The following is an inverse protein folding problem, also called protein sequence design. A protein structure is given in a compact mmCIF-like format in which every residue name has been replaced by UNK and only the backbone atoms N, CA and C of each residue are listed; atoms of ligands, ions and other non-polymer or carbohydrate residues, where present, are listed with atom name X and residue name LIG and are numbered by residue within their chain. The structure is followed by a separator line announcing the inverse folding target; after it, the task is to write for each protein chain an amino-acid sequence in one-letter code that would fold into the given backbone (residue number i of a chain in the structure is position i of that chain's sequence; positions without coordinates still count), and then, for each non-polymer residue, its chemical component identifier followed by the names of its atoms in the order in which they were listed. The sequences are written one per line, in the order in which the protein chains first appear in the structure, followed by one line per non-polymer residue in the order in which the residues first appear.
data_IF_649209033726
#
_entry.id   IF_649209033726
#
_cell.length_a   1.000
_cell.length_b   1.000
_cell.length_c   1.000
_cell.angle_alpha   90.00
_cell.angle_beta   90.00
_cell.angle_gamma   90.00
#
_symmetry.space_group_name_H-M   'P 1'
#
loop_
_entity.id
_entity.type
_entity.pdbx_description
1 polymer ?
#
# COMPACT_ATOMS: atom_id res chain seq x y z
N UNK A 1 22.97 -74.85 10.79
CA UNK A 1 22.51 -74.67 12.44
C UNK A 1 22.99 -73.09 12.65
N UNK A 2 22.23 -72.76 13.00
CA UNK A 2 22.65 -71.12 13.93
C UNK A 2 22.05 -69.92 12.92
N UNK A 3 20.73 -68.96 12.84
CA UNK A 3 20.68 -67.83 12.81
C UNK A 3 21.48 -66.79 13.09
N UNK A 4 20.79 -65.74 12.47
CA UNK A 4 21.52 -64.04 12.88
C UNK A 4 21.66 -63.48 14.18
N UNK A 5 22.63 -62.44 14.40
CA UNK A 5 22.31 -61.21 15.41
C UNK A 5 22.72 -59.85 14.79
N UNK A 6 21.16 -59.02 14.89
CA UNK A 6 21.27 -57.88 14.14
C UNK A 6 21.70 -56.81 15.13
N UNK A 7 22.54 -55.79 14.99
CA UNK A 7 22.87 -54.67 16.00
C UNK A 7 21.78 -53.61 15.92
N UNK A 8 21.67 -53.78 16.78
CA UNK A 8 20.49 -52.98 17.76
C UNK A 8 20.73 -51.34 17.82
N UNK A 9 19.40 -50.37 17.56
CA UNK A 9 19.57 -49.04 17.73
C UNK A 9 20.31 -48.88 18.52
N UNK A 10 20.65 -47.69 18.51
CA UNK A 10 21.02 -46.37 19.80
C UNK A 10 20.35 -45.76 20.28
N UNK A 11 19.66 -45.41 21.45
CA UNK A 11 18.53 -44.47 22.20
C UNK A 11 19.73 -43.20 22.66
N UNK A 12 19.19 -42.50 22.48
CA UNK A 12 19.94 -41.04 23.70
C UNK A 12 19.29 -40.95 24.69
N UNK A 13 19.49 -40.97 25.98
CA UNK A 13 19.72 -41.29 27.89
C UNK A 13 19.01 -39.52 27.85
N UNK A 14 17.96 -39.69 28.61
CA UNK A 14 17.17 -38.11 29.09
C UNK A 14 17.93 -38.16 30.50
N UNK A 15 18.66 -37.07 31.27
CA UNK A 15 18.62 -36.53 32.30
C UNK A 15 17.51 -35.87 32.95
N UNK A 16 16.61 -36.30 33.81
CA UNK A 16 16.19 -35.01 34.88
C UNK A 16 16.69 -34.68 35.59
N UNK A 17 17.20 -33.85 36.39
CA UNK A 17 17.45 -33.47 37.65
C UNK A 17 17.46 -31.66 37.63
N UNK A 18 16.68 -30.92 38.03
CA UNK A 18 16.35 -29.64 38.19
C UNK A 18 16.78 -29.63 39.86
N UNK A 19 17.59 -28.41 39.99
CA UNK A 19 17.41 -28.33 42.01
C UNK A 19 15.96 -27.31 42.30
N UNK A 20 15.71 -27.19 43.25
CA UNK A 20 14.43 -26.21 44.00
C UNK A 20 15.40 -25.01 44.04
N UNK A 21 14.51 -24.09 43.39
CA UNK A 21 14.31 -22.76 43.37
C UNK A 21 14.09 -22.43 44.54
N UNK A 22 14.92 -21.56 45.20
CA UNK A 22 14.20 -21.01 46.73
C UNK A 22 13.62 -20.00 46.85
N UNK A 23 12.28 -19.49 47.48
CA UNK A 23 11.23 -19.36 47.61
C UNK A 23 11.68 -17.56 48.05
N UNK A 24 13.26 -17.02 47.94
CA UNK A 24 13.61 -15.85 47.92
C UNK A 24 13.84 -15.04 47.04
N UNK A 25 13.93 -15.98 45.72
CA UNK A 25 14.48 -15.14 44.70
C UNK A 25 13.14 -14.55 43.98
N UNK A 26 11.92 -15.08 44.04
CA UNK A 26 10.83 -14.66 43.51
C UNK A 26 9.94 -13.66 44.33
N UNK A 27 10.28 -13.20 45.36
CA UNK A 27 10.31 -11.99 46.55
C UNK A 27 10.90 -10.47 46.12
N UNK A 28 12.14 -10.79 45.68
CA UNK A 28 13.38 -10.35 45.21
C UNK A 28 12.85 -9.44 43.64
N UNK A 29 12.44 -10.32 42.94
CA UNK A 29 12.30 -9.81 41.46
C UNK A 29 10.79 -9.06 41.70
N UNK A 30 9.89 -9.18 42.67
CA UNK A 30 8.56 -8.67 42.46
C UNK A 30 8.53 -7.22 43.26
N UNK A 31 9.60 -7.64 44.22
CA UNK A 31 9.66 -6.15 44.46
C UNK A 31 10.86 -4.61 43.43
N UNK A 32 11.43 -5.32 42.60
CA UNK A 32 12.19 -4.52 41.89
C UNK A 32 11.06 -4.23 40.83
N UNK A 33 10.37 -5.27 40.44
CA UNK A 33 9.15 -4.82 39.55
C UNK A 33 8.13 -3.89 40.13
N UNK A 34 7.56 -4.08 41.13
CA UNK A 34 6.81 -3.07 41.39
C UNK A 34 7.65 -1.65 41.97
N UNK A 35 8.85 -1.42 42.28
CA UNK A 35 9.27 -0.76 42.63
C UNK A 35 9.42 0.34 41.11
N UNK A 36 9.94 -0.51 39.80
CA UNK A 36 10.18 0.21 38.88
C UNK A 36 8.68 0.59 37.98
N UNK A 37 7.66 0.23 38.34
CA UNK A 37 6.20 0.51 37.83
C UNK A 37 5.85 1.87 39.04
N UNK A 38 6.26 1.71 40.12
CA UNK A 38 6.12 3.01 41.24
C UNK A 38 6.64 4.20 40.41
N UNK A 39 7.89 4.05 40.12
CA UNK A 39 8.98 5.13 39.54
C UNK A 39 8.37 5.69 38.32
N UNK A 40 7.76 4.60 37.07
CA UNK A 40 6.96 5.11 35.81
C UNK A 40 6.36 6.15 35.95
N UNK A 41 4.84 5.43 37.29
CA UNK A 41 4.06 6.11 37.56
C UNK A 41 4.26 7.89 38.45
N UNK A 42 5.10 7.75 38.64
CA UNK A 42 5.68 9.24 39.80
C UNK A 42 6.16 9.59 38.66
N UNK A 43 6.87 9.37 37.46
CA UNK A 43 7.40 10.17 36.44
C UNK A 43 6.62 10.77 35.58
N UNK A 44 5.54 9.82 34.97
CA UNK A 44 4.04 10.14 34.18
C UNK A 44 3.58 11.42 34.91
N UNK A 45 2.96 11.05 36.48
CA UNK A 45 2.36 12.07 37.07
C UNK A 45 3.06 13.78 36.98
N UNK A 46 3.87 13.42 37.23
CA UNK A 46 5.14 15.08 36.95
C UNK A 46 5.03 15.44 35.82
N UNK A 47 5.30 14.44 34.82
CA UNK A 47 5.10 15.31 33.35
C UNK A 47 3.80 15.81 32.80
N UNK A 48 2.10 14.98 33.19
CA UNK A 48 1.18 15.56 33.41
C UNK A 48 0.96 16.96 34.10
N UNK A 49 1.63 17.14 35.45
CA UNK A 49 1.65 18.55 36.29
C UNK A 49 2.40 19.20 35.92
N UNK A 50 3.51 19.34 35.17
CA UNK A 50 4.50 20.46 34.44
C UNK A 50 3.70 20.70 32.69
N UNK A 51 3.07 19.74 31.89
CA UNK A 51 2.09 19.98 31.02
C UNK A 51 0.93 21.19 30.96
N UNK A 52 0.28 20.58 32.01
CA UNK A 52 -1.13 21.13 32.58
C UNK A 52 -0.28 23.18 33.26
N UNK A 53 0.83 23.21 33.37
CA UNK A 53 1.38 24.13 33.87
C UNK A 53 1.62 25.54 32.62
N UNK A 54 1.72 24.83 31.53
CA UNK A 54 1.75 25.58 30.48
C UNK A 54 0.40 26.57 29.58
N UNK A 55 0.83 27.62 29.62
CA UNK A 55 -0.75 28.65 29.26
C UNK A 55 -0.71 27.90 27.54
N UNK A 56 -2.10 28.08 27.39
CA UNK A 56 -2.13 27.56 26.00
C UNK A 56 -2.13 28.98 25.53
N UNK A 57 -1.48 28.76 24.23
CA UNK A 57 -1.79 29.52 23.10
C UNK A 57 -3.14 30.20 23.01
N UNK A 58 -3.20 32.11 22.81
CA UNK A 58 -4.38 32.40 22.89
C UNK A 58 -5.00 31.95 21.08
N UNK A 59 -6.48 31.75 20.89
CA UNK A 59 -6.76 31.03 19.97
C UNK A 59 -7.46 32.47 18.93
N UNK A 60 -7.04 32.53 17.80
CA UNK A 60 -7.16 33.67 16.39
C UNK A 60 -8.26 33.31 16.34
N UNK A 61 -9.58 33.94 17.01
CA UNK A 61 -10.67 34.26 16.41
C UNK A 61 -10.95 35.65 15.96
N UNK A 62 -11.58 35.77 15.17
CA UNK A 62 -12.13 37.49 15.15
C UNK A 62 -10.99 38.40 14.63
N UNK A 63 -10.59 38.12 13.54
CA UNK A 63 -10.47 39.42 12.37
C UNK A 63 -11.70 39.90 11.33
N UNK A 64 -12.69 40.52 11.91
CA UNK A 64 -13.64 41.49 11.22
C UNK A 64 -12.90 42.03 10.07
N UNK A 65 -13.33 42.30 8.67
CA UNK A 65 -13.30 43.60 7.69
C UNK A 65 -13.90 44.65 8.56
N UNK A 66 -12.94 45.86 8.72
CA UNK A 66 -13.46 47.19 8.41
C UNK A 66 -13.44 47.73 6.84
N UNK A 67 -14.55 48.28 6.94
CA UNK A 67 -14.97 49.47 5.59
C UNK A 67 -13.42 50.74 6.07
N UNK A 68 -13.48 50.89 5.07
CA UNK A 68 -14.02 52.53 3.96
C UNK A 68 -12.46 53.01 3.41
N UNK A 69 -12.61 53.99 2.22
CA UNK A 69 -13.41 54.43 1.55
C UNK A 69 -13.05 54.19 0.04
N UNK A 70 -14.12 54.62 -0.99
CA UNK A 70 -13.86 54.99 -2.38
C UNK A 70 -13.27 55.80 -2.86
N UNK A 71 -13.05 55.92 -4.11
CA UNK A 71 -12.57 56.76 -4.82
C UNK A 71 -11.58 56.79 -5.60
N UNK A 72 -11.13 57.55 -7.19
CA UNK A 72 -11.30 57.68 -8.37
C UNK A 72 -11.09 57.20 -9.34
N UNK A 73 -11.28 57.37 -10.77
CA UNK A 73 -10.43 57.07 -11.87
C UNK A 73 -10.96 56.46 -13.39
N UNK A 74 -11.71 56.83 -14.21
CA UNK A 74 -11.80 56.32 -15.09
C UNK A 74 -11.08 55.07 -16.21
N UNK A 75 -11.37 54.57 -17.27
CA UNK A 75 -11.02 54.26 -18.23
C UNK A 75 -11.88 53.00 -19.18
N UNK A 76 -12.54 53.50 -20.16
CA UNK A 76 -13.78 52.41 -20.94
C UNK A 76 -12.71 51.61 -21.83
N UNK A 77 -13.52 50.41 -22.41
CA UNK A 77 -13.27 49.79 -23.38
C UNK A 77 -12.96 48.70 -23.44
N UNK A 78 -13.20 47.03 -23.78
CA UNK A 78 -14.73 47.04 -23.94
C UNK A 78 -14.46 45.21 -23.65
N UNK A 79 -15.79 45.20 -23.77
CA UNK A 79 -16.15 43.32 -23.05
C UNK A 79 -15.98 42.04 -24.24
N UNK A 80 -14.83 41.77 -24.07
CA UNK A 80 -14.26 40.02 -24.67
C UNK A 80 -15.04 39.05 -23.59
N UNK A 81 -16.08 38.83 -23.90
CA UNK A 81 -16.94 37.36 -23.29
C UNK A 81 -16.21 36.59 -23.81
N UNK A 82 -15.55 36.13 -22.84
CA UNK A 82 -14.55 34.69 -23.40
C UNK A 82 -15.94 33.80 -23.47
N UNK A 83 -15.75 33.32 -24.90
CA UNK A 83 -16.28 32.01 -25.51
C UNK A 83 -16.01 31.02 -24.41
N UNK A 84 -17.21 30.79 -23.59
CA UNK A 84 -17.53 29.20 -23.27
C UNK A 84 -17.12 28.28 -24.02
N UNK A 85 -15.74 27.53 -24.40
CA UNK A 85 -15.43 26.55 -25.17
C UNK A 85 -15.61 25.62 -23.90
N UNK A 86 -16.96 25.42 -23.78
CA UNK A 86 -17.37 23.99 -23.02
C UNK A 86 -17.07 22.33 -23.77
N UNK A 87 -15.59 22.65 -23.84
CA UNK A 87 -15.32 21.38 -23.92
C UNK A 87 -15.75 20.37 -23.06
N UNK A 88 -16.51 19.73 -23.46
CA UNK A 88 -17.64 18.90 -22.25
C UNK A 88 -16.54 18.21 -21.29
N UNK A 89 -16.50 18.54 -20.22
CA UNK A 89 -15.62 18.34 -19.15
C UNK A 89 -16.70 16.96 -18.98
N UNK A 90 -16.40 15.79 -19.07
CA UNK A 90 -16.67 14.50 -19.19
C UNK A 90 -16.71 14.15 -17.66
N UNK A 91 -17.85 14.46 -16.84
CA UNK A 91 -17.40 13.64 -15.36
C UNK A 91 -17.05 12.86 -15.33
N UNK A 92 -16.08 12.62 -14.51
CA UNK A 92 -15.67 10.81 -14.37
C UNK A 92 -16.94 10.23 -13.33
N UNK A 93 -17.20 9.61 -13.95
CA UNK A 93 -19.05 8.78 -13.18
C UNK A 93 -17.37 7.59 -12.13
N UNK A 94 -17.29 8.04 -11.03
CA UNK A 94 -16.09 7.31 -10.54
C UNK A 94 -17.08 5.82 -9.79
N UNK A 95 -16.62 4.55 -9.64
CA UNK A 95 -16.98 3.75 -8.56
C UNK A 95 -15.98 3.48 -7.85
N UNK A 96 -16.37 3.32 -6.34
CA UNK A 96 -14.98 2.74 -5.47
C UNK A 96 -15.65 0.84 -5.31
N UNK A 97 -15.01 0.09 -5.25
CA UNK A 97 -15.18 -1.32 -4.84
C UNK A 97 -14.41 -1.56 -3.46
N UNK A 98 -14.63 -1.81 -2.31
CA UNK A 98 -14.16 -2.18 -0.64
C UNK A 98 -13.31 -3.38 -1.49
N UNK A 99 -11.98 -4.35 -1.54
CA UNK A 99 -11.68 -5.31 -1.53
C UNK A 99 -11.12 -5.77 -0.25
N UNK A 100 -11.41 -7.29 -0.50
CA UNK A 100 -10.08 -8.10 1.26
C UNK A 100 -9.84 -9.35 0.65
N UNK A 101 -9.05 -9.36 1.32
CA UNK A 101 -8.81 -11.52 1.72
C UNK A 101 -8.99 -11.22 3.00
N UNK A 102 -9.40 -12.85 2.97
CA UNK A 102 -9.84 -13.58 4.43
C UNK A 102 -8.98 -14.45 4.11
N UNK A 103 -7.55 -15.24 5.32
CA UNK A 103 -7.12 -16.25 5.19
C UNK A 103 -8.25 -17.42 4.68
N UNK A 104 -8.13 -18.49 4.42
CA UNK A 104 -9.35 -19.61 3.84
C UNK A 104 -9.65 -20.09 5.31
N UNK A 105 -8.51 -20.10 6.34
CA UNK A 105 -8.88 -20.97 7.55
C UNK A 105 -9.47 -20.28 8.59
N UNK A 106 -10.06 -18.90 8.14
CA UNK A 106 -10.30 -18.01 9.46
C UNK A 106 -11.86 -18.04 9.24
N UNK A 107 -12.67 -18.80 10.24
CA UNK A 107 -13.96 -18.63 9.98
C UNK A 107 -15.17 -17.54 9.69
N UNK A 108 -15.94 -17.26 8.77
CA UNK A 108 -17.12 -15.87 8.00
C UNK A 108 -17.50 -16.07 9.65
N UNK A 109 -17.91 -14.63 10.39
CA UNK A 109 -18.05 -14.51 11.33
C UNK A 109 -19.71 -14.25 10.32
N UNK A 110 -20.80 -14.77 11.38
CA UNK A 110 -22.33 -14.87 10.34
C UNK A 110 -22.60 -13.89 10.70
N UNK A 111 -23.96 -13.12 9.70
CA UNK A 111 -24.30 -11.98 9.29
C UNK A 111 -22.94 -10.94 9.04
N UNK A 112 -22.30 -10.88 8.52
CA UNK A 112 -21.00 -9.98 8.10
C UNK A 112 -21.35 -10.09 6.54
N UNK A 113 -21.33 -8.54 6.16
CA UNK A 113 -21.42 -8.07 4.91
C UNK A 113 -19.81 -7.89 4.27
N UNK A 114 -19.12 -9.41 3.96
CA UNK A 114 -17.85 -9.59 3.03
C UNK A 114 -17.83 -8.66 1.65
N UNK A 115 -16.70 -8.03 1.57
CA UNK A 115 -15.98 -6.67 0.95
C UNK A 115 -15.64 -7.81 -0.16
N UNK A 116 -15.61 -7.17 -1.73
CA UNK A 116 -15.38 -8.49 -2.76
C UNK A 116 -14.22 -8.89 -2.62
N UNK A 117 -14.01 -10.10 -2.68
CA UNK A 117 -12.58 -10.87 -2.62
C UNK A 117 -11.66 -10.40 -3.92
N UNK A 118 -10.29 -10.12 -3.24
CA UNK A 118 -9.65 -9.57 -3.68
C UNK A 118 -8.78 -10.15 -4.89
N UNK A 119 -8.46 -11.25 -5.00
CA UNK A 119 -8.00 -11.95 -6.19
C UNK A 119 -9.02 -11.82 -7.56
N UNK A 120 -10.32 -12.02 -6.77
CA UNK A 120 -11.74 -12.00 -7.71
C UNK A 120 -11.82 -10.31 -8.72
N UNK A 121 -11.38 -9.41 -7.55
CA UNK A 121 -11.57 -8.10 -7.92
C UNK A 121 -10.11 -7.80 -8.52
N UNK A 122 -8.91 -8.15 -8.67
CA UNK A 122 -7.83 -7.92 -9.14
C UNK A 122 -8.01 -8.69 -10.96
N UNK A 123 -8.68 -9.97 -11.08
CA UNK A 123 -8.77 -10.53 -12.24
C UNK A 123 -9.47 -9.49 -13.04
N UNK A 124 -10.90 -9.06 -12.18
CA UNK A 124 -11.96 -8.23 -13.12
C UNK A 124 -11.35 -6.79 -13.37
N UNK A 125 -10.51 -6.24 -12.39
CA UNK A 125 -9.99 -5.20 -13.18
C UNK A 125 -8.92 -5.52 -14.33
N UNK A 126 -7.79 -6.59 -14.44
CA UNK A 126 -7.46 -6.71 -15.37
C UNK A 126 -8.29 -7.06 -16.99
N UNK A 127 -9.29 -7.57 -16.66
CA UNK A 127 -10.65 -8.14 -17.88
C UNK A 127 -11.10 -6.28 -18.19
N UNK A 128 -10.61 -5.06 -17.46
CA UNK A 128 -10.89 -3.97 -17.93
C UNK A 128 -9.64 -3.61 -19.29
N UNK A 129 -8.75 -3.88 -18.34
CA UNK A 129 -7.22 -3.56 -19.64
C UNK A 129 -7.25 -3.48 -20.72
N UNK A 130 -7.22 -2.44 -21.33
CA UNK A 130 -7.28 -2.06 -23.23
C UNK A 130 -5.76 -1.89 -23.57
N UNK A 131 -4.74 -0.96 -22.54
CA UNK A 131 -3.49 -0.36 -23.40
C UNK A 131 -2.68 -0.60 -22.19
N UNK A 132 -2.62 -0.12 -21.37
CA UNK A 132 -1.84 0.02 -19.64
C UNK A 132 -2.17 -0.59 -19.01
N UNK A 133 -1.11 -1.03 -18.05
CA UNK A 133 -0.96 -1.36 -16.68
C UNK A 133 -0.17 -1.13 -15.54
N UNK A 134 0.20 -0.14 -15.15
CA UNK A 134 1.16 0.29 -14.54
C UNK A 134 1.42 -0.24 -13.09
N UNK A 135 2.23 -0.97 -12.20
CA UNK A 135 1.85 -1.56 -11.04
C UNK A 135 3.69 -0.94 -9.93
N UNK A 136 3.08 -0.39 -9.09
CA UNK A 136 3.82 -0.08 -8.02
C UNK A 136 3.79 -0.92 -6.90
N UNK A 137 5.06 -2.17 -6.28
CA UNK A 137 4.73 -3.03 -5.62
C UNK A 137 6.12 -3.02 -4.83
N UNK A 138 6.11 -3.80 -3.64
CA UNK A 138 7.06 -4.70 -2.87
C UNK A 138 7.91 -5.35 -3.45
N UNK A 139 7.10 -6.58 -3.63
CA UNK A 139 7.46 -7.74 -4.05
C UNK A 139 6.38 -8.41 -4.61
N UNK A 140 7.20 -9.42 -5.90
CA UNK A 140 6.61 -10.68 -6.56
C UNK A 140 6.72 -12.17 -6.02
N UNK A 141 5.66 -12.93 -5.71
CA UNK A 141 5.84 -14.36 -5.38
C UNK A 141 4.24 -14.81 -5.70
N UNK A 142 3.88 -14.77 -6.81
CA UNK A 142 2.55 -15.25 -7.13
C UNK A 142 2.26 -16.68 -7.57
N UNK A 143 3.61 -17.45 -7.94
CA UNK A 143 3.38 -18.80 -7.98
C UNK A 143 4.16 -19.36 -6.62
N UNK A 144 3.50 -20.60 -6.57
CA UNK A 144 3.87 -21.10 -5.61
C UNK A 144 4.90 -22.27 -5.79
N UNK A 145 5.08 -22.75 -6.70
CA UNK A 145 5.89 -24.01 -7.25
C UNK A 145 7.58 -23.67 -7.16
N UNK A 146 7.43 -22.46 -7.79
CA UNK A 146 9.37 -21.54 -8.32
C UNK A 146 9.53 -21.24 -7.10
N UNK A 147 8.93 -21.42 -6.20
CA UNK A 147 9.37 -21.13 -4.26
C UNK A 147 9.57 -22.28 -3.61
N UNK A 148 9.38 -23.24 -4.74
CA UNK A 148 8.76 -24.79 -3.70
C UNK A 148 8.25 -25.26 -2.63
N UNK A 149 6.62 -24.13 -3.03
CA UNK A 149 5.30 -24.66 -2.10
C UNK A 149 4.43 -25.26 -3.41
N UNK A 150 3.90 -26.01 -2.69
CA UNK A 150 3.12 -27.16 -3.41
C UNK A 150 1.43 -27.14 -2.87
N UNK A 151 0.85 -26.36 -2.81
CA UNK A 151 -0.17 -26.42 -2.21
C UNK A 151 -1.47 -25.17 -2.96
N UNK A 152 -2.85 -25.88 -2.97
CA UNK A 152 -3.84 -25.58 -3.99
C UNK A 152 -4.05 -24.09 -3.58
N UNK A 153 -3.84 -23.15 -2.30
CA UNK A 153 -4.03 -22.02 -2.28
C UNK A 153 -3.10 -21.00 -2.68
N UNK A 154 -1.89 -21.91 -3.58
CA UNK A 154 -1.04 -20.98 -4.62
C UNK A 154 -1.83 -20.38 -5.93
N UNK A 155 -3.25 -21.39 -6.48
CA UNK A 155 -3.55 -21.73 -7.54
C UNK A 155 -4.49 -20.21 -7.75
N UNK A 156 -4.42 -19.13 -7.50
CA UNK A 156 -5.01 -17.93 -7.62
C UNK A 156 -4.16 -17.03 -7.91
N UNK A 157 -2.62 -17.14 -7.76
CA UNK A 157 -1.47 -16.47 -7.70
C UNK A 157 -1.08 -16.59 -9.22
N UNK A 158 -1.16 -17.73 -9.55
CA UNK A 158 -0.75 -18.42 -10.31
C UNK A 158 -1.32 -17.87 -12.08
N UNK A 159 -2.95 -18.43 -11.36
CA UNK A 159 -3.76 -17.77 -12.62
C UNK A 159 -3.72 -16.37 -12.51
N UNK A 160 -3.28 -15.51 -11.29
CA UNK A 160 -2.99 -13.91 -11.92
C UNK A 160 -1.92 -13.75 -12.68
N UNK A 161 -1.16 -14.15 -12.67
CA UNK A 161 0.44 -14.17 -13.15
C UNK A 161 -0.08 -14.72 -14.74
N UNK A 162 -0.78 -15.79 -15.41
CA UNK A 162 -1.39 -16.02 -16.24
C UNK A 162 -2.19 -15.11 -16.99
N UNK A 163 -2.74 -14.18 -16.40
CA UNK A 163 -3.95 -13.19 -16.57
C UNK A 163 -2.81 -11.90 -17.70
N UNK A 164 -2.04 -11.86 -16.52
CA UNK A 164 -0.87 -10.61 -16.84
C UNK A 164 -0.35 -11.10 -18.18
N UNK A 165 0.37 -12.62 -18.00
CA UNK A 165 0.41 -12.78 -19.48
C UNK A 165 -0.01 -12.36 -20.56
N UNK A 166 -1.32 -12.77 -20.66
CA UNK A 166 -2.25 -12.90 -21.75
C UNK A 166 -2.44 -11.44 -22.23
N UNK A 167 -2.49 -10.13 -21.05
CA UNK A 167 -2.45 -8.91 -21.01
C UNK A 167 -1.42 -8.30 -22.59
N UNK A 168 -0.10 -9.02 -22.33
CA UNK A 168 1.29 -8.87 -23.02
C UNK A 168 0.96 -9.54 -24.09
N UNK A 169 0.27 -10.64 -24.41
CA UNK A 169 -0.41 -11.17 -25.82
C UNK A 169 -1.29 -10.39 -26.54
N UNK A 170 -2.15 -9.65 -25.83
CA UNK A 170 -2.34 -8.74 -26.47
C UNK A 170 -2.11 -7.37 -26.97
N UNK A 171 -1.34 -7.47 -26.49
CA UNK A 171 -0.47 -5.47 -26.91
C UNK A 171 -0.70 -4.36 -25.96
N UNK A 172 -1.96 -5.31 -24.40
CA UNK A 172 -1.41 -4.11 -23.46
C UNK A 172 0.03 -4.18 -22.87
N UNK A 173 0.26 -3.02 -22.72
CA UNK A 173 1.57 -2.41 -22.35
C UNK A 173 1.40 -2.80 -20.56
N UNK A 174 2.72 -3.79 -20.03
CA UNK A 174 2.90 -3.75 -18.41
C UNK A 174 3.86 -3.00 -18.01
N UNK A 175 3.67 -1.92 -17.19
CA UNK A 175 4.74 -1.89 -16.39
C UNK A 175 5.23 -1.72 -14.69
N UNK A 176 6.24 -2.24 -14.26
CA UNK A 176 6.43 -2.70 -12.87
C UNK A 176 7.88 -1.94 -12.03
N UNK A 177 6.92 -1.29 -11.62
CA UNK A 177 8.12 -0.41 -10.60
C UNK A 177 7.72 -0.90 -9.42
N UNK A 178 9.24 -1.96 -8.72
CA UNK A 178 9.02 -3.05 -7.33
C UNK A 178 10.63 -2.36 -6.59
N UNK A 179 10.42 -2.91 -5.58
CA UNK A 179 11.84 -2.51 -4.69
C UNK A 179 13.10 -2.97 -4.70
N UNK A 180 14.41 -2.49 -4.81
CA UNK A 180 15.49 -2.76 -4.49
C UNK A 180 16.15 -2.54 -3.30
N UNK A 181 16.56 -3.22 -2.11
CA UNK A 181 15.88 -4.61 -2.37
C UNK A 181 14.84 -5.83 -2.16
N UNK A 182 14.45 -6.45 -2.65
CA UNK A 182 13.29 -7.36 -2.86
C UNK A 182 13.15 -8.59 -1.40
N UNK A 183 11.79 -8.82 -0.87
CA UNK A 183 12.16 -10.12 -0.24
C UNK A 183 11.73 -11.04 -0.83
N UNK A 184 11.52 -11.38 -1.69
CA UNK A 184 10.82 -12.35 -2.97
C UNK A 184 12.45 -13.00 -3.72
N UNK A 185 13.68 -13.12 -3.07
CA UNK A 185 14.61 -13.32 -3.86
C UNK A 185 14.73 -14.74 -4.67
N UNK A 186 13.70 -15.69 -4.64
CA UNK A 186 13.88 -17.12 -5.28
C UNK A 186 12.50 -16.84 -6.57
N UNK A 187 11.53 -15.78 -6.06
CA UNK A 187 10.36 -15.81 -7.09
C UNK A 187 10.88 -15.44 -9.02
N UNK A 188 10.01 -15.83 -9.56
CA UNK A 188 10.70 -16.05 -10.82
C UNK A 188 9.29 -15.43 -11.47
N UNK A 189 8.35 -15.01 -10.82
CA UNK A 189 7.61 -14.06 -11.36
C UNK A 189 7.52 -12.61 -12.59
N UNK A 190 8.53 -11.95 -12.33
CA UNK A 190 8.60 -10.73 -12.51
C UNK A 190 9.83 -11.13 -14.04
N UNK A 191 10.31 -12.40 -14.17
CA UNK A 191 11.46 -13.07 -15.15
C UNK A 191 11.06 -13.31 -15.74
N UNK A 192 9.66 -14.46 -15.54
CA UNK A 192 8.39 -14.74 -16.45
C UNK A 192 7.94 -13.48 -17.48
N UNK A 193 7.22 -12.43 -16.52
CA UNK A 193 6.71 -10.85 -17.34
C UNK A 193 7.65 -10.68 -18.31
N UNK A 194 8.88 -10.60 -17.51
CA UNK A 194 9.97 -9.83 -18.68
C UNK A 194 10.04 -10.10 -20.08
N UNK A 195 10.53 -11.73 -19.63
CA UNK A 195 10.64 -12.89 -20.75
C UNK A 195 9.45 -12.37 -21.82
N UNK A 196 8.09 -11.91 -21.54
CA UNK A 196 6.91 -11.67 -22.51
C UNK A 196 6.72 -10.46 -22.98
N UNK A 197 7.80 -8.96 -22.41
CA UNK A 197 7.66 -7.63 -23.14
C UNK A 197 7.27 -6.80 -22.06
N UNK A 198 6.93 -7.08 -20.68
CA UNK A 198 6.91 -6.75 -19.67
C UNK A 198 7.96 -5.32 -18.96
N UNK A 199 8.10 -4.22 -19.09
CA UNK A 199 8.57 -3.69 -18.17
C UNK A 199 9.06 -3.61 -16.89
N UNK A 200 9.60 -4.11 -16.56
CA UNK A 200 10.14 -4.32 -15.14
C UNK A 200 11.05 -3.17 -14.85
N UNK A 201 11.11 -2.38 -13.36
CA UNK A 201 12.28 -1.63 -12.87
C UNK A 201 12.42 -1.64 -11.13
N UNK A 202 13.78 -2.07 -11.00
CA UNK A 202 14.26 -2.26 -9.62
C UNK A 202 14.16 -0.84 -9.29
N UNK A 203 13.33 -0.12 -8.32
CA UNK A 203 13.91 1.12 -7.45
C UNK A 203 14.95 1.01 -6.24
N UNK A 204 15.87 1.49 -6.57
CA UNK A 204 17.14 1.23 -5.61
C UNK A 204 16.32 2.00 -4.18
N UNK A 205 15.16 2.05 -3.43
CA UNK A 205 15.29 2.34 -2.27
C UNK A 205 16.21 2.20 -1.06
N UNK A 206 17.08 1.14 -0.83
CA UNK A 206 18.22 1.21 -0.25
C UNK A 206 19.12 2.16 -0.22
N UNK A 207 19.27 2.61 -1.29
CA UNK A 207 20.22 3.19 -1.38
C UNK A 207 19.69 4.76 -1.87
N UNK A 208 18.78 5.16 -2.09
CA UNK A 208 18.02 6.58 -2.32
C UNK A 208 17.69 6.74 -1.31
N UNK A 209 16.90 6.33 0.31
CA UNK A 209 16.11 6.53 1.16
C UNK A 209 17.02 6.09 2.41
N UNK A 210 17.34 4.47 2.42
CA UNK A 210 17.91 3.43 3.21
C UNK A 210 16.34 2.71 3.61
N UNK A 211 15.53 2.49 2.59
CA UNK A 211 14.25 1.88 3.30
C UNK A 211 13.91 0.84 1.71
N UNK A 212 12.66 0.81 1.47
CA UNK A 212 12.00 0.14 0.26
C UNK A 212 10.75 0.73 -0.06
N UNK A 213 10.53 0.24 -1.26
CA UNK A 213 9.44 0.89 -1.73
C UNK A 213 8.21 -0.16 -1.54
N UNK A 214 7.36 0.18 -0.76
CA UNK A 214 6.31 -0.42 -0.11
C UNK A 214 4.69 -0.22 -0.65
N UNK A 215 5.00 1.26 -1.68
CA UNK A 215 3.64 0.93 -2.31
C UNK A 215 3.32 -0.37 -2.67
N UNK A 216 1.82 -0.66 -2.95
CA UNK A 216 0.99 -1.38 -3.53
C UNK A 216 -0.30 -1.29 -4.23
N UNK A 217 -0.07 -0.16 -5.54
CA UNK A 217 -1.00 0.07 -6.02
C UNK A 217 -1.18 0.31 -7.78
N UNK A 218 -2.19 -0.16 -8.68
CA UNK A 218 -2.22 -0.19 -9.96
C UNK A 218 -2.54 0.82 -10.50
N UNK A 219 -2.31 1.54 -11.69
CA UNK A 219 -2.92 2.29 -12.78
C UNK A 219 -3.40 1.80 -13.81
N UNK A 220 -4.75 1.44 -14.19
CA UNK A 220 -5.10 0.94 -15.41
C UNK A 220 -5.78 1.99 -16.57
N UNK A 221 -4.93 1.70 -17.80
CA UNK A 221 -5.38 2.56 -19.04
C UNK A 221 -5.51 4.05 -18.22
N UNK A 222 -4.95 4.59 -17.71
CA UNK A 222 -5.11 5.88 -16.71
C UNK A 222 -6.45 6.51 -16.09
N UNK A 223 -7.50 5.40 -15.91
CA UNK A 223 -8.63 6.01 -15.72
C UNK A 223 -9.25 4.48 -14.78
N UNK A 224 -8.67 3.37 -14.38
CA UNK A 224 -9.19 2.79 -13.11
C UNK A 224 -7.66 2.21 -12.24
N UNK A 225 -8.11 2.18 -11.01
CA UNK A 225 -7.05 2.31 -9.71
C UNK A 225 -7.55 0.74 -9.14
N UNK A 226 -6.14 0.37 -8.45
CA UNK A 226 -6.26 -0.60 -7.46
C UNK A 226 -5.41 -0.10 -6.51
N UNK A 227 -5.64 0.25 -5.13
CA UNK A 227 -4.77 0.93 -4.05
C UNK A 227 -5.09 -0.18 -2.64
N UNK A 228 -4.31 -0.83 -1.73
CA UNK A 228 -4.09 -1.49 -0.83
C UNK A 228 -3.11 -2.12 -0.11
N UNK A 229 -2.83 -3.21 0.91
CA UNK A 229 -2.18 -3.21 2.09
C UNK A 229 -1.70 -4.72 1.05
N UNK A 230 -2.38 -5.43 0.04
CA UNK A 230 -1.87 -6.63 -0.36
C UNK A 230 -0.31 -6.67 -1.64
N UNK A 231 0.24 -7.18 -0.83
CA UNK A 231 1.48 -7.65 -1.85
C UNK A 231 1.23 -8.39 -3.57
N UNK A 232 1.87 -8.72 -4.35
CA UNK A 232 1.90 -9.34 -5.39
C UNK A 232 2.47 -10.67 -4.91
N UNK A 233 1.88 -11.23 -4.00
CA UNK A 233 2.12 -12.45 -3.42
C UNK A 233 0.50 -13.31 -3.31
N UNK A 234 0.71 -14.87 -3.54
CA UNK A 234 -0.37 -15.54 -3.10
C UNK A 234 -0.90 -15.98 -1.78
N UNK A 235 -0.12 -15.45 -1.21
CA UNK A 235 -0.37 -15.63 0.41
C UNK A 235 -1.23 -14.39 0.59
N UNK A 236 -1.06 -13.07 0.11
CA UNK A 236 -1.84 -12.05 -0.01
C UNK A 236 -3.37 -12.12 -0.42
N UNK A 237 -3.31 -13.23 -1.25
CA UNK A 237 -4.61 -13.55 -1.97
C UNK A 237 -5.32 -14.69 -1.02
N UNK A 238 -4.97 -15.23 -0.54
CA UNK A 238 -5.81 -16.37 0.14
C UNK A 238 -5.49 -16.82 2.13
N UNK A 239 -4.02 -16.68 2.09
CA UNK A 239 -3.47 -16.80 3.41
C UNK A 239 -3.49 -15.34 4.65
N UNK A 240 -3.39 -14.05 3.87
CA UNK A 240 -3.42 -12.73 4.99
C UNK A 240 -4.32 -12.41 4.89
N UNK A 241 -4.85 -11.56 5.35
CA UNK A 241 -6.13 -10.80 5.56
C UNK A 241 -5.55 -9.20 5.01
N UNK A 242 -6.01 -8.84 3.90
CA UNK A 242 -5.55 -7.50 3.11
C UNK A 242 -7.05 -7.24 3.01
N UNK A 243 -6.71 -5.17 2.90
CA UNK A 243 -7.64 -4.60 2.48
C UNK A 243 -7.23 -3.46 1.52
N UNK A 244 -8.17 -3.31 0.61
CA UNK A 244 -7.91 -2.77 -0.93
C UNK A 244 -9.19 -1.63 -0.93
N UNK A 245 -8.89 -1.17 -2.02
CA UNK A 245 -10.24 -0.44 -2.92
C UNK A 245 -9.82 -0.17 -3.99
N UNK A 246 -11.20 -0.66 -4.94
CA UNK A 246 -10.44 -1.06 -6.60
C UNK A 246 -11.39 0.76 -6.79
N UNK A 247 -10.90 1.57 -7.92
CA UNK A 247 -11.27 2.89 -8.43
C UNK A 247 -11.81 2.86 -9.78
N UNK A 248 -12.88 2.64 -10.06
CA UNK A 248 -13.54 2.56 -11.93
C UNK A 248 -13.91 4.08 -12.13
N UNK A 249 -13.08 3.78 -13.30
CA UNK A 249 -13.61 5.32 -14.28
C UNK A 249 -13.63 6.68 -13.71
N UNK A 250 -11.88 6.94 -13.07
CA UNK A 250 -12.05 8.20 -12.17
C UNK A 250 -10.71 8.21 -12.74
N UNK A 251 -10.64 8.80 -14.50
CA UNK A 251 -9.39 9.61 -14.66
C UNK A 251 -8.49 10.64 -14.16
N UNK A 252 -9.21 11.02 -13.61
CA UNK A 252 -8.70 12.49 -12.72
C UNK A 252 -7.81 11.82 -11.22
N UNK A 253 -8.33 10.63 -10.91
CA UNK A 253 -7.53 10.10 -9.41
C UNK A 253 -6.63 9.43 -10.66
N UNK A 254 -7.00 8.66 -11.56
CA UNK A 254 -5.57 7.38 -12.05
C UNK A 254 -4.52 8.50 -12.48
N UNK A 255 -4.70 9.75 -13.42
CA UNK A 255 -3.85 10.89 -13.96
C UNK A 255 -2.92 11.17 -12.72
N UNK A 256 -3.83 11.47 -11.44
CA UNK A 256 -2.26 12.11 -10.12
C UNK A 256 -2.01 10.94 -9.91
N UNK A 257 -2.63 9.59 -9.35
CA UNK A 257 -1.67 8.52 -8.94
C UNK A 257 -0.36 7.79 -9.89
N UNK A 258 -0.72 8.30 -11.11
CA UNK A 258 0.28 8.12 -12.30
C UNK A 258 1.50 9.03 -11.89
N UNK A 259 1.24 9.97 -11.35
CA UNK A 259 2.53 10.85 -11.42
C UNK A 259 3.59 10.39 -10.10
N UNK A 260 3.01 9.47 -8.87
CA UNK A 260 3.60 8.39 -7.99
C UNK A 260 4.15 7.27 -8.57
N UNK A 261 3.52 6.98 -9.55
CA UNK A 261 4.26 5.59 -10.69
C UNK A 261 5.56 6.11 -11.31
N UNK A 262 5.45 7.01 -11.89
CA UNK A 262 5.84 7.85 -12.78
C UNK A 262 7.14 8.34 -12.07
N UNK A 263 7.20 8.88 -10.49
CA UNK A 263 8.10 9.13 -9.48
C UNK A 263 8.62 7.56 -9.04
N UNK A 264 8.50 6.97 -8.90
CA UNK A 264 9.23 5.54 -9.19
C UNK A 264 9.82 4.74 -9.96
N UNK A 265 9.33 5.04 -11.51
CA UNK A 265 9.92 4.66 -12.92
C UNK A 265 11.24 5.58 -12.95
N UNK A 266 10.95 7.61 -12.82
CA UNK A 266 12.53 7.79 -12.80
C UNK A 266 13.52 6.97 -11.97
N UNK A 267 13.43 7.03 -10.56
CA UNK A 267 14.28 6.90 -9.67
C UNK A 267 14.74 5.70 -9.79
N UNK A 268 14.25 4.84 -10.95
CA UNK A 268 14.50 3.32 -10.56
C UNK A 268 15.58 3.05 -12.43
N UNK A 269 15.99 4.36 -13.25
CA UNK A 269 16.89 4.63 -13.90
C UNK A 269 18.08 4.28 -13.50
N UNK A 270 19.48 3.69 -14.04
CA UNK A 270 20.51 3.52 -13.45
C UNK A 270 21.16 4.61 -13.31
N UNK A 271 21.68 4.80 -11.77
CA UNK A 271 22.58 6.01 -11.26
C UNK A 271 21.96 6.98 -10.81
N UNK A 272 19.83 6.83 -10.61
CA UNK A 272 19.12 7.96 -10.32
C UNK A 272 19.88 8.47 -8.81
N UNK A 273 19.06 9.82 -9.10
CA UNK A 273 19.77 10.64 -7.75
C UNK A 273 18.14 11.00 -6.96
N UNK A 274 18.17 11.27 -5.45
CA UNK A 274 17.04 12.17 -5.33
C UNK A 274 17.03 13.51 -5.67
N UNK A 275 16.22 14.31 -6.41
CA UNK A 275 16.49 15.64 -6.94
C UNK A 275 16.27 16.42 -5.74
N UNK A 276 17.06 17.57 -5.35
CA UNK A 276 16.24 18.78 -3.79
C UNK A 276 15.34 18.85 -4.26
N UNK A 277 14.81 19.25 -5.48
CA UNK A 277 13.20 19.78 -5.35
C UNK A 277 12.96 19.31 -6.86
N UNK A 278 11.79 18.31 -7.05
CA UNK A 278 11.54 17.26 -7.68
C UNK A 278 11.11 18.42 -8.77
N UNK A 279 10.68 18.15 -10.21
CA UNK A 279 10.23 18.74 -11.27
C UNK A 279 8.61 19.00 -10.94
N UNK A 280 7.95 19.98 -11.45
CA UNK A 280 6.56 20.38 -11.69
C UNK A 280 5.64 19.07 -12.09
N UNK A 281 6.14 18.64 -13.07
CA UNK A 281 5.22 17.43 -13.93
C UNK A 281 4.98 16.11 -12.50
N UNK A 282 5.79 16.07 -11.66
CA UNK A 282 5.15 15.21 -10.41
C UNK A 282 4.26 15.48 -9.59
N UNK A 283 4.17 17.64 -9.72
CA UNK A 283 3.53 17.39 -8.59
C UNK A 283 1.68 17.17 -8.65
N UNK A 284 1.32 17.28 -7.76
CA UNK A 284 -0.04 17.20 -8.25
C UNK A 284 -1.24 17.93 -6.99
N UNK A 285 -2.38 18.34 -7.68
CA UNK A 285 -3.30 19.69 -7.92
C UNK A 285 -4.22 18.82 -6.88
N UNK A 286 -4.41 17.80 -6.57
CA UNK A 286 -5.13 16.71 -5.30
C UNK A 286 -4.51 16.11 -4.35
N UNK A 287 -4.99 17.26 -3.13
CA UNK A 287 -3.75 16.51 -2.28
C UNK A 287 -4.69 16.97 -0.87
N UNK A 288 -4.95 17.16 0.55
CA UNK A 288 -5.45 17.35 1.84
C UNK A 288 -6.00 18.25 1.91
N UNK A 289 -5.21 19.31 1.29
CA UNK A 289 -5.99 20.81 1.12
C UNK A 289 -6.97 20.83 0.00
N UNK A 290 -6.84 20.81 -1.02
CA UNK A 290 -7.00 20.58 -2.52
C UNK A 290 -8.10 19.49 -2.86
N UNK A 291 -8.77 18.75 -2.30
CA UNK A 291 -9.19 17.20 -2.65
C UNK A 291 -10.07 17.32 -3.93
N UNK A 292 -9.79 15.73 -4.56
CA UNK A 292 -10.87 16.06 -5.88
C UNK A 292 -11.94 16.02 -5.17
N UNK A 293 -12.76 17.19 -5.74
CA UNK A 293 -14.49 16.60 -5.45
C UNK A 293 -14.86 16.09 -6.21
N UNK A 294 -16.00 14.82 -6.22
CA UNK A 294 -16.72 14.32 -7.78
C UNK A 294 -18.09 13.38 -6.95
N UNK A 295 -18.06 12.95 -8.59
CA UNK A 295 -19.81 11.75 -7.62
C UNK A 295 -18.76 10.39 -8.09
N UNK A 296 -19.16 9.31 -6.91
CA UNK A 296 -18.68 7.89 -6.39
C UNK A 296 -20.43 7.35 -6.26
N UNK A 297 -20.39 6.46 -7.40
CA UNK A 297 -21.69 6.09 -7.71
C UNK A 297 -23.21 6.88 -7.30
N UNK A 298 -23.14 8.49 -7.68
CA UNK A 298 -23.81 9.28 -7.54
C UNK A 298 -23.71 10.34 -5.89
N UNK A 299 -22.69 9.01 -5.72
CA UNK A 299 -22.49 10.08 -3.89
C UNK A 299 -21.70 11.05 -3.71
N UNK A 300 -21.53 12.61 -3.71
CA UNK A 300 -20.64 13.48 -3.39
C UNK A 300 -19.47 12.61 -2.11
N UNK A 301 -17.91 12.64 -2.82
CA UNK A 301 -17.31 12.25 -2.45
C UNK A 301 -15.68 13.29 -2.95
N UNK A 302 -15.31 13.22 -1.90
CA UNK A 302 -13.98 13.81 -1.83
C UNK A 302 -12.50 12.54 -1.38
N UNK A 303 -11.70 12.49 -2.28
CA UNK A 303 -10.60 11.75 -2.63
C UNK A 303 -9.13 12.57 -2.56
N UNK A 304 -7.71 12.26 -2.03
CA UNK A 304 -7.00 12.74 -2.17
C UNK A 304 -6.03 11.38 -2.11
N UNK A 305 -4.90 11.20 -2.29
CA UNK A 305 -3.71 10.52 -2.18
C UNK A 305 -2.50 11.29 -1.40
N UNK A 306 -1.45 10.17 -0.11
CA UNK A 306 -0.53 11.48 0.27
C UNK A 306 0.59 10.40 0.48
#
# INVERSE_FOLDING_TARGET
MLKPLRRAAVTPMWPCSMPPRRLWDREAGTLQVLGALAMLWLGSMALTYLLWQVPRPPTWDQVQPKDVPRSWGHGSSPALEPLEAEAGKQRDSCQLVLVESIPQDLPSAAGSTSAQPLGQAWLQLLDTAQESVHVASYYWSLTGPDIGVNDSSSQLGEALLQKLQQLLGRNVSLAVATSSPTLARKSTDLQVLAARGAQVRRVPMGRLTRGVLHSKFWVVDGRHIYMGSANMDWRSLTQVKELGAVIYNCSHLAQDLEKTFQTYWVLGVPKAVLPKTWPQNFSSHINRFQPFQGLFDGLPTTAYFS
#
